data_IF_399067017727
#
_entry.id   IF_399067017727
#
_cell.length_a   1.000
_cell.length_b   1.000
_cell.length_c   1.000
_cell.angle_alpha   90.00
_cell.angle_beta   90.00
_cell.angle_gamma   90.00
#
_symmetry.space_group_name_H-M   'P 1'
#
loop_
_entity.id
_entity.type
_entity.pdbx_description
1 polymer ?
#
# COMPACT_ATOMS: atom_id res chain seq x y z
N UNK A 1 66.29 -11.11 41.84
CA UNK A 1 64.61 -11.83 42.61
C UNK A 1 64.02 -11.05 40.66
N UNK A 2 63.88 -12.55 40.32
CA UNK A 2 63.15 -12.02 38.40
C UNK A 2 61.85 -11.50 38.70
N UNK A 3 61.17 -10.98 37.72
CA UNK A 3 59.61 -10.00 37.80
C UNK A 3 59.49 -10.46 36.49
N UNK A 4 58.97 -11.69 36.19
CA UNK A 4 58.17 -12.10 34.68
C UNK A 4 56.78 -10.87 35.00
N UNK A 5 56.73 -10.23 34.09
CA UNK A 5 55.45 -9.56 33.78
C UNK A 5 54.82 -10.52 32.44
N UNK A 6 53.60 -10.88 33.24
CA UNK A 6 52.84 -11.71 32.07
C UNK A 6 51.77 -11.03 31.35
N UNK A 7 52.30 -10.53 30.08
CA UNK A 7 51.20 -9.57 28.73
C UNK A 7 50.13 -10.71 28.59
N UNK A 8 49.00 -10.53 29.17
CA UNK A 8 47.71 -11.39 28.42
C UNK A 8 47.05 -10.40 27.46
N UNK A 9 46.94 -11.02 26.59
CA UNK A 9 46.09 -10.45 25.64
C UNK A 9 44.87 -10.78 25.33
N UNK A 10 44.26 -9.91 25.36
CA UNK A 10 43.02 -9.78 25.64
C UNK A 10 42.47 -9.88 23.73
N UNK A 11 41.93 -11.53 23.80
CA UNK A 11 41.03 -11.61 22.54
C UNK A 11 39.88 -10.66 22.55
N UNK A 12 39.93 -10.03 21.96
CA UNK A 12 38.50 -9.52 21.68
C UNK A 12 37.83 -10.07 20.47
N UNK A 13 37.04 -11.18 20.69
CA UNK A 13 36.01 -12.35 19.55
C UNK A 13 34.97 -10.21 18.79
N UNK A 14 35.72 -10.10 17.94
CA UNK A 14 34.41 -9.28 17.02
C UNK A 14 33.48 -10.51 16.72
N UNK A 15 32.72 -10.60 17.26
CA UNK A 15 31.16 -10.44 16.70
C UNK A 15 30.85 -10.37 16.01
N UNK A 16 30.70 -10.77 14.66
CA UNK A 16 30.01 -10.26 13.68
C UNK A 16 28.58 -10.57 13.57
N UNK A 17 28.08 -9.55 14.00
CA UNK A 17 26.40 -9.33 13.89
C UNK A 17 26.44 -9.33 12.37
N UNK A 18 25.88 -10.46 11.99
CA UNK A 18 25.23 -11.60 10.47
C UNK A 18 24.01 -10.08 10.14
N UNK A 19 24.39 -9.03 9.09
CA UNK A 19 23.52 -8.82 8.86
C UNK A 19 22.49 -9.70 8.39
N UNK A 20 21.38 -9.78 8.74
CA UNK A 20 19.88 -10.06 8.16
C UNK A 20 19.63 -9.87 7.11
N UNK A 21 19.87 -10.44 6.14
CA UNK A 21 19.32 -9.79 4.46
C UNK A 21 18.04 -8.96 4.81
N UNK A 22 17.67 -7.78 4.65
CA UNK A 22 15.92 -7.64 5.14
C UNK A 22 15.48 -8.91 3.60
N UNK A 23 14.06 -8.97 4.10
CA UNK A 23 13.68 -9.66 3.25
C UNK A 23 13.67 -8.74 1.61
N UNK A 24 13.75 -9.08 0.68
CA UNK A 24 13.43 -8.01 -0.22
C UNK A 24 11.60 -7.83 -0.48
N UNK A 25 11.05 -6.84 0.19
CA UNK A 25 10.07 -5.73 0.00
C UNK A 25 9.47 -5.97 -1.35
N UNK A 26 8.38 -5.84 -2.05
CA UNK A 26 8.18 -6.30 -3.51
C UNK A 26 8.58 -4.78 -4.04
N UNK A 27 9.65 -4.76 -5.66
CA UNK A 27 9.84 -4.52 -6.44
C UNK A 27 9.19 -2.90 -6.76
N UNK A 28 9.23 -2.17 -6.01
CA UNK A 28 8.51 -0.59 -5.93
C UNK A 28 9.16 -0.07 -7.09
N UNK A 29 7.79 0.27 -7.99
CA UNK A 29 7.99 1.49 -9.00
C UNK A 29 8.45 2.64 -8.66
N UNK A 30 9.07 3.33 -9.33
CA UNK A 30 9.27 5.28 -8.88
C UNK A 30 7.84 5.72 -9.03
N UNK A 31 7.44 6.30 -7.90
CA UNK A 31 6.24 6.80 -8.13
C UNK A 31 6.44 8.47 -8.29
N UNK A 32 5.95 8.98 -9.01
CA UNK A 32 5.52 10.62 -8.53
C UNK A 32 5.03 11.11 -6.72
N UNK A 33 5.22 12.36 -6.54
CA UNK A 33 4.92 12.90 -5.42
C UNK A 33 3.08 12.54 -5.16
N UNK A 34 2.41 12.82 -6.31
CA UNK A 34 1.39 12.30 -5.84
C UNK A 34 0.82 10.88 -5.29
N UNK A 35 0.14 10.62 -4.60
CA UNK A 35 -0.65 9.78 -4.30
C UNK A 35 -2.29 9.46 -3.94
N UNK A 36 -2.86 8.09 -4.08
CA UNK A 36 -4.19 7.85 -4.22
C UNK A 36 -4.81 8.53 -2.44
N UNK A 37 -5.85 8.53 -2.60
CA UNK A 37 -6.24 9.20 -1.15
C UNK A 37 -6.25 8.20 -0.27
N UNK A 38 -6.93 7.92 1.35
CA UNK A 38 -6.72 6.67 1.74
C UNK A 38 -8.29 6.38 1.02
N UNK A 39 -8.23 4.72 1.37
CA UNK A 39 -9.81 4.07 0.91
C UNK A 39 -10.61 4.51 2.42
N UNK A 40 -12.24 4.86 1.61
CA UNK A 40 -13.29 4.80 2.29
C UNK A 40 -13.64 3.50 2.86
N UNK A 41 -14.38 3.09 4.05
CA UNK A 41 -15.07 1.69 4.46
C UNK A 41 -16.07 1.84 2.94
N UNK A 42 -16.43 0.57 2.54
CA UNK A 42 -17.36 0.35 1.55
C UNK A 42 -17.75 -1.29 1.91
N UNK A 43 -18.90 -1.57 2.86
CA UNK A 43 -19.23 -3.19 2.71
C UNK A 43 -19.73 -3.26 1.57
N UNK A 44 -20.30 -4.76 1.52
CA UNK A 44 -20.31 -5.86 0.39
C UNK A 44 -22.02 -5.22 0.26
N UNK A 45 -22.01 -5.33 -1.25
CA UNK A 45 -23.49 -5.10 -1.36
C UNK A 45 -23.69 -5.78 -2.10
N UNK A 46 -23.25 -6.45 -3.41
CA UNK A 46 -23.41 -7.30 -4.50
C UNK A 46 -22.91 -8.68 -4.10
N UNK A 47 -23.08 -9.63 -4.68
CA UNK A 47 -22.72 -10.98 -4.83
C UNK A 47 -22.01 -11.39 -6.60
N UNK A 48 -21.17 -11.51 -6.22
CA UNK A 48 -19.95 -11.92 -7.81
C UNK A 48 -19.19 -12.93 -7.31
N UNK A 49 -19.30 -14.28 -8.11
CA UNK A 49 -18.31 -15.24 -8.58
C UNK A 49 -16.93 -14.77 -8.69
N UNK A 50 -16.53 -13.99 -9.70
CA UNK A 50 -15.45 -13.88 -10.14
C UNK A 50 -14.78 -12.71 -8.75
N UNK A 51 -13.20 -13.20 -9.49
CA UNK A 51 -12.09 -12.49 -8.74
C UNK A 51 -11.71 -11.13 -9.31
N UNK A 52 -11.60 -10.07 -8.59
CA UNK A 52 -11.08 -9.01 -9.05
C UNK A 52 -9.64 -8.97 -9.50
N UNK A 53 -9.47 -8.14 -11.08
CA UNK A 53 -7.99 -7.62 -11.12
C UNK A 53 -7.12 -7.34 -10.23
N UNK A 54 -7.67 -6.47 -9.24
CA UNK A 54 -6.72 -6.09 -8.01
C UNK A 54 -5.96 -7.38 -7.14
N UNK A 55 -6.87 -8.00 -6.48
CA UNK A 55 -6.38 -8.88 -5.86
C UNK A 55 -5.72 -9.77 -6.49
N UNK A 56 -6.13 -10.49 -7.87
CA UNK A 56 -4.93 -11.09 -8.16
C UNK A 56 -3.46 -10.66 -8.64
N UNK A 57 -4.10 -9.20 -9.18
CA UNK A 57 -2.26 -8.66 -9.29
C UNK A 57 -1.59 -8.74 -7.96
N UNK A 58 -2.27 -8.48 -6.73
CA UNK A 58 -1.24 -8.81 -5.83
C UNK A 58 -1.02 -10.11 -5.42
N UNK A 59 -2.36 -10.94 -5.42
CA UNK A 59 -1.26 -12.21 -5.01
C UNK A 59 -0.40 -12.73 -6.29
N UNK A 60 -0.12 -11.96 -7.35
CA UNK A 60 0.84 -12.74 -8.26
C UNK A 60 2.40 -11.55 -7.75
N UNK A 61 1.92 -10.16 -7.07
CA UNK A 61 2.91 -9.66 -6.73
C UNK A 61 3.82 -10.54 -5.23
N UNK A 62 2.58 -10.68 -4.80
CA UNK A 62 3.41 -11.89 -3.23
C UNK A 62 3.92 -12.58 -3.55
N UNK A 63 3.50 -13.44 -4.72
CA UNK A 63 3.85 -14.92 -5.33
C UNK A 63 5.13 -15.08 -5.80
N UNK A 64 5.70 -13.54 -6.80
CA UNK A 64 6.39 -12.97 -7.27
C UNK A 64 8.30 -12.79 -6.45
N UNK A 65 7.29 -12.35 -4.97
CA UNK A 65 7.97 -11.40 -3.99
C UNK A 65 9.08 -12.99 -3.18
N UNK A 66 7.77 -13.36 -2.66
CA UNK A 66 8.33 -14.41 -1.48
C UNK A 66 7.73 -15.95 -1.88
N UNK A 67 7.73 -16.32 -2.98
CA UNK A 67 7.49 -17.22 -3.37
C UNK A 67 6.36 -17.89 -3.66
N UNK A 68 5.47 -19.12 -3.81
CA UNK A 68 4.35 -19.49 -4.55
C UNK A 68 3.72 -20.21 -3.08
N UNK A 69 2.15 -19.32 -2.61
CA UNK A 69 1.57 -19.57 -1.21
C UNK A 69 0.19 -19.34 -1.67
N UNK A 70 -0.66 -20.61 -0.75
CA UNK A 70 -2.19 -21.02 -1.14
C UNK A 70 -2.45 -19.30 -0.78
N UNK A 71 -3.94 -19.26 -1.78
CA UNK A 71 -4.34 -17.96 -1.55
C UNK A 71 -5.78 -18.12 -2.17
N UNK A 72 -6.82 -17.57 -1.15
CA UNK A 72 -8.33 -17.50 -1.65
C UNK A 72 -8.96 -15.85 -1.97
N UNK A 73 -9.45 -15.64 -3.01
CA UNK A 73 -9.84 -14.00 -3.73
C UNK A 73 -11.70 -14.58 -3.21
N UNK A 74 -12.49 -15.90 -3.64
CA UNK A 74 -13.90 -15.38 -3.74
C UNK A 74 -14.36 -16.39 -2.73
N UNK A 75 -15.28 -16.19 -2.39
CA UNK A 75 -16.02 -17.16 -1.64
C UNK A 75 -17.45 -17.06 -2.06
N UNK A 76 -18.14 -18.45 -1.62
CA UNK A 76 -19.47 -18.76 -2.24
C UNK A 76 -20.35 -17.76 -1.35
N UNK A 77 -21.18 -16.87 -1.98
CA UNK A 77 -22.50 -15.80 -1.00
C UNK A 77 -22.95 -17.20 -0.08
N UNK A 78 -23.10 -16.61 0.88
CA UNK A 78 -23.93 -17.55 2.29
C UNK A 78 -24.52 -16.57 3.22
N UNK A 79 -24.50 -15.40 2.66
CA UNK A 79 -25.41 -13.96 3.62
C UNK A 79 -24.38 -13.23 4.52
N UNK A 80 -23.31 -14.03 4.81
CA UNK A 80 -22.33 -13.04 5.98
C UNK A 80 -22.00 -11.61 5.05
N UNK A 81 -21.75 -10.41 5.16
CA UNK A 81 -21.13 -9.25 4.65
C UNK A 81 -19.32 -9.72 4.41
N UNK A 82 -19.12 -10.00 3.39
CA UNK A 82 -17.78 -10.05 3.06
C UNK A 82 -17.10 -9.91 2.03
N UNK A 83 -16.12 -9.08 1.53
CA UNK A 83 -15.42 -8.41 0.59
C UNK A 83 -14.85 -9.86 -0.61
N UNK A 84 -14.76 -10.70 0.22
CA UNK A 84 -14.46 -11.21 -0.50
C UNK A 84 -16.10 -12.75 -1.73
N UNK A 85 -17.29 -12.23 -1.22
CA UNK A 85 -18.47 -12.28 -2.17
C UNK A 85 -18.36 -11.37 -2.89
N UNK A 86 -17.56 -10.31 -3.15
CA UNK A 86 -17.20 -9.41 -4.46
C UNK A 86 -16.49 -9.52 -5.02
N UNK A 87 -15.26 -10.73 -4.72
CA UNK A 87 -13.68 -11.06 -5.43
C UNK A 87 -12.80 -10.06 -5.06
N UNK A 88 -12.83 -9.19 -4.08
CA UNK A 88 -12.41 -7.65 -3.74
C UNK A 88 -11.62 -7.85 -1.88
N UNK A 89 -11.59 -9.13 -1.88
CA UNK A 89 -10.53 -9.43 -0.72
C UNK A 89 -9.84 -10.18 -1.53
N UNK A 90 -8.33 -10.96 -0.32
CA UNK A 90 -7.37 -11.59 -0.65
C UNK A 90 -7.06 -11.92 0.54
N UNK A 91 -7.43 -13.30 0.97
CA UNK A 91 -6.33 -13.93 2.29
C UNK A 91 -5.52 -14.53 1.15
N UNK A 92 -4.04 -14.67 1.96
CA UNK A 92 -2.50 -15.07 1.53
C UNK A 92 -1.82 -15.66 2.36
N UNK A 93 -1.30 -16.70 2.30
CA UNK A 93 -1.01 -17.52 3.53
C UNK A 93 0.55 -17.17 3.98
N UNK A 94 -0.14 -17.52 5.35
CA UNK A 94 1.67 -17.00 5.97
C UNK A 94 1.14 -17.21 7.23
N UNK A 95 1.71 -18.36 8.01
CA UNK A 95 1.82 -18.85 9.05
C UNK A 95 2.77 -17.88 9.91
N UNK A 96 2.10 -17.45 10.99
CA UNK A 96 2.40 -16.07 12.22
C UNK A 96 3.36 -17.04 13.14
N UNK A 97 3.11 -18.61 13.09
CA UNK A 97 3.48 -19.24 14.53
C UNK A 97 4.94 -19.81 13.63
N UNK A 98 4.99 -19.72 12.29
CA UNK A 98 5.96 -19.67 11.75
C UNK A 98 7.06 -18.53 11.26
N UNK A 99 8.61 -18.75 11.70
CA UNK A 99 9.61 -17.96 12.01
C UNK A 99 9.95 -17.36 10.47
N UNK A 100 9.83 -17.85 8.98
CA UNK A 100 10.25 -17.73 8.19
C UNK A 100 9.11 -16.76 6.98
N UNK A 101 7.68 -17.71 7.51
CA UNK A 101 6.76 -17.08 6.91
C UNK A 101 6.10 -15.50 7.74
N UNK A 102 6.40 -15.77 8.47
CA UNK A 102 6.41 -14.42 9.90
C UNK A 102 7.39 -13.24 9.61
N UNK A 103 8.07 -13.54 8.91
CA UNK A 103 8.94 -12.39 8.67
C UNK A 103 8.94 -11.97 7.43
N UNK A 104 8.61 -12.81 6.40
CA UNK A 104 8.21 -12.49 5.37
C UNK A 104 6.82 -11.63 4.98
N UNK A 105 5.77 -11.97 6.03
CA UNK A 105 4.27 -11.45 6.28
C UNK A 105 4.44 -9.82 6.89
N UNK A 106 5.56 -9.94 7.72
CA UNK A 106 6.04 -8.69 8.65
C UNK A 106 6.88 -7.63 7.45
N UNK A 107 7.31 -7.81 6.42
CA UNK A 107 8.07 -7.29 5.79
C UNK A 107 6.96 -6.97 4.61
N UNK A 108 6.19 -7.79 4.05
CA UNK A 108 5.17 -7.27 3.56
C UNK A 108 4.14 -5.94 3.59
N UNK A 109 3.80 -6.27 5.17
CA UNK A 109 2.59 -4.79 5.46
C UNK A 109 3.31 -3.86 6.00
N UNK A 110 4.93 -4.02 6.69
CA UNK A 110 5.75 -3.29 6.36
C UNK A 110 6.18 -2.13 5.20
N UNK A 111 6.53 -2.91 4.60
CA UNK A 111 6.65 -1.93 3.43
C UNK A 111 4.82 -1.13 2.47
N UNK A 112 4.02 -1.92 2.42
CA UNK A 112 2.83 -1.55 2.47
C UNK A 112 2.71 0.16 3.23
N UNK A 113 2.48 -0.72 4.46
CA UNK A 113 2.51 0.77 5.43
C UNK A 113 3.57 1.40 5.47
N UNK A 114 4.75 1.86 4.86
CA UNK A 114 5.90 2.56 4.74
C UNK A 114 5.55 4.16 4.29
N UNK A 115 6.25 4.67 4.95
CA UNK A 115 6.27 6.31 4.24
C UNK A 115 6.97 6.76 3.32
N UNK A 116 6.84 6.83 1.98
CA UNK A 116 7.44 6.66 1.03
C UNK A 116 8.33 7.90 0.80
N UNK A 117 9.57 8.21 -0.31
CA UNK A 117 10.54 9.19 -0.49
C UNK A 117 9.98 10.38 -0.30
N UNK A 118 8.20 10.92 -0.93
CA UNK A 118 7.68 11.82 -0.90
C UNK A 118 7.05 12.57 0.41
N UNK A 119 7.08 11.52 1.64
CA UNK A 119 6.30 11.78 2.61
C UNK A 119 5.24 11.43 2.92
N UNK A 120 4.97 10.33 1.46
CA UNK A 120 3.54 9.48 1.74
C UNK A 120 3.17 8.90 3.14
N UNK A 121 2.96 9.04 3.73
CA UNK A 121 2.29 7.75 4.95
C UNK A 121 1.46 6.59 3.73
N UNK A 122 1.62 5.32 4.05
CA UNK A 122 0.66 3.92 4.17
C UNK A 122 0.80 4.19 2.42
N UNK A 123 2.26 4.08 1.73
CA UNK A 123 2.37 4.53 0.35
C UNK A 123 1.51 3.23 0.12
N UNK A 124 2.29 2.32 -0.20
CA UNK A 124 2.10 1.46 -1.07
C UNK A 124 0.52 0.70 -0.73
N UNK A 125 0.04 0.77 0.29
CA UNK A 125 -1.68 0.36 0.96
C UNK A 125 -2.59 1.45 0.13
N UNK A 126 -1.88 2.56 -0.10
CA UNK A 126 -2.76 3.75 -0.90
C UNK A 126 -2.70 3.84 -2.04
N UNK A 127 -1.57 2.91 -2.84
CA UNK A 127 -1.27 3.02 -3.96
C UNK A 127 -2.13 2.04 -4.67
N UNK A 128 -1.80 0.49 -4.35
CA UNK A 128 -2.73 -0.50 -3.92
C UNK A 128 -4.35 -0.65 -4.40
N UNK A 129 -4.95 0.55 -3.11
CA UNK A 129 -6.12 1.05 -2.74
C UNK A 129 -6.49 -0.04 -1.99
N UNK A 130 -5.92 -0.13 -0.91
CA UNK A 130 -6.33 -1.51 0.27
C UNK A 130 -7.29 -0.62 1.05
N UNK A 131 -8.02 -1.39 1.68
CA UNK A 131 -9.20 -0.70 2.84
C UNK A 131 -8.78 -0.96 3.72
N UNK A 132 -8.61 -2.79 4.17
CA UNK A 132 -8.26 -2.77 5.35
C UNK A 132 -7.56 -3.91 5.52
N UNK A 133 -6.71 -4.45 6.20
CA UNK A 133 -5.69 -5.39 6.97
C UNK A 133 -5.83 -6.05 8.01
N UNK A 134 -5.95 -7.04 7.85
CA UNK A 134 -6.15 -8.31 9.15
C UNK A 134 -5.15 -9.38 9.27
N UNK A 135 -4.17 -9.06 10.52
CA UNK A 135 -2.61 -9.88 10.42
C UNK A 135 -3.04 -10.75 12.14
N UNK A 136 -2.89 -11.47 12.76
CA UNK A 136 -2.76 -12.43 14.15
C UNK A 136 -3.43 -11.33 14.97
N UNK A 137 -5.08 -11.19 15.17
CA UNK A 137 -5.57 -10.77 15.88
C UNK A 137 -5.70 -9.06 15.77
N UNK A 138 -5.21 -8.44 14.83
CA UNK A 138 -5.27 -6.81 15.05
C UNK A 138 -5.88 -6.60 13.18
N UNK A 139 -6.48 -5.41 12.94
CA UNK A 139 -6.65 -4.62 12.41
C UNK A 139 -6.34 -3.44 11.96
N UNK A 140 -6.11 -3.03 10.80
CA UNK A 140 -5.25 -1.92 10.40
C UNK A 140 -6.75 -1.06 9.17
N UNK A 141 -6.86 0.03 9.26
CA UNK A 141 -8.01 0.42 8.44
C UNK A 141 -7.58 1.59 7.70
N UNK A 142 -7.35 1.85 6.29
CA UNK A 142 -7.54 2.99 5.53
C UNK A 142 -8.14 4.35 6.11
N UNK A 143 -9.62 3.57 6.58
CA UNK A 143 -10.43 4.80 7.05
C UNK A 143 -9.99 5.68 8.40
N UNK A 144 -9.36 5.29 8.62
CA UNK A 144 -8.75 4.84 10.32
C UNK A 144 -7.26 5.54 10.56
N UNK A 145 -6.45 6.10 9.79
CA UNK A 145 -5.14 6.00 9.18
C UNK A 145 -4.38 5.84 10.70
N UNK A 146 -4.26 7.03 11.57
CA UNK A 146 -3.98 7.47 12.81
C UNK A 146 -4.17 6.77 13.80
N UNK A 147 -5.18 5.63 13.80
CA UNK A 147 -5.18 4.41 14.90
C UNK A 147 -4.05 3.67 14.35
N UNK A 148 -3.58 3.40 13.74
CA UNK A 148 -2.82 2.02 13.55
C UNK A 148 -3.31 1.05 13.62
N UNK A 149 -2.37 -0.12 14.14
CA UNK A 149 -2.99 -1.66 14.16
C UNK A 149 -3.90 -1.62 15.44
N UNK A 150 -5.14 -2.07 15.25
CA UNK A 150 -5.53 -1.95 16.38
C UNK A 150 -6.16 -3.19 16.98
N UNK A 151 -6.70 -4.20 18.13
CA UNK A 151 -7.28 -5.36 18.49
C UNK A 151 -8.58 -5.87 17.22
N UNK A 152 -8.05 -7.01 16.75
CA UNK A 152 -9.69 -7.70 16.22
C UNK A 152 -9.91 -8.95 16.69
N UNK A 153 -11.29 -8.74 16.75
CA UNK A 153 -11.49 -9.75 17.66
C UNK A 153 -12.47 -10.87 16.90
N UNK A 154 -12.80 -11.29 15.34
CA UNK A 154 -13.56 -11.06 14.81
C UNK A 154 -13.10 -12.95 14.54
N UNK A 155 -14.37 -14.10 14.12
CA UNK A 155 -13.98 -15.35 14.48
C UNK A 155 -12.76 -15.84 13.95
N UNK A 156 -12.32 -15.51 12.64
CA UNK A 156 -11.17 -16.13 12.52
C UNK A 156 -9.93 -15.04 13.08
N UNK A 157 -8.84 -15.89 13.73
CA UNK A 157 -7.68 -14.71 14.21
C UNK A 157 -6.46 -14.48 13.13
N UNK A 158 -6.86 -14.72 11.74
CA UNK A 158 -5.60 -14.29 11.03
C UNK A 158 -4.68 -14.45 11.35
N UNK A 159 -4.13 -15.66 11.77
CA UNK A 159 -2.93 -16.57 11.98
C UNK A 159 -2.10 -17.73 11.09
N UNK A 160 -2.61 -17.64 10.58
CA UNK A 160 -2.60 -18.64 9.59
C UNK A 160 -2.83 -17.75 7.72
N UNK A 161 -2.98 -16.34 7.73
CA UNK A 161 -3.08 -15.89 6.33
C UNK A 161 -3.21 -14.32 6.60
N UNK A 162 -2.83 -13.51 5.68
CA UNK A 162 -3.03 -12.02 5.38
C UNK A 162 -4.06 -11.92 4.94
N UNK A 163 -4.99 -11.18 5.58
CA UNK A 163 -6.52 -10.71 4.71
C UNK A 163 -6.56 -9.41 4.46
N UNK A 164 -6.43 -9.03 2.80
CA UNK A 164 -6.71 -7.89 2.60
C UNK A 164 -7.76 -7.49 1.49
N UNK A 165 -8.24 -6.60 2.20
CA UNK A 165 -9.42 -5.98 1.74
C UNK A 165 -9.32 -4.53 0.69
N UNK A 166 -9.79 -4.74 -0.03
CA UNK A 166 -9.65 -3.34 -1.23
C UNK A 166 -10.86 -3.08 -1.60
N UNK A 167 -10.78 -1.62 -1.46
CA UNK A 167 -11.74 -0.33 -2.03
C UNK A 167 -12.00 -0.92 -4.04
N UNK A 168 -13.04 -0.22 -4.49
CA UNK A 168 -13.78 -0.89 -5.87
C UNK A 168 -12.62 -0.41 -6.92
N UNK A 169 -11.76 0.75 -7.04
CA UNK A 169 -10.48 1.41 -7.74
C UNK A 169 -9.31 0.61 -7.40
N UNK A 170 -9.27 -0.39 -6.17
CA UNK A 170 -8.02 -1.13 -6.32
C UNK A 170 -8.25 -2.09 -6.58
N UNK A 171 -9.44 -2.71 -6.50
CA UNK A 171 -10.22 -4.30 -6.82
C UNK A 171 -9.81 -3.98 -8.37
N UNK A 172 -10.28 -2.97 -9.18
CA UNK A 172 -10.53 -2.69 -10.32
C UNK A 172 -9.14 -2.05 -11.08
N UNK A 173 -8.11 -2.49 -10.60
CA UNK A 173 -6.75 -2.13 -11.22
C UNK A 173 -7.04 -0.03 -11.39
N UNK A 174 -7.29 0.20 -10.75
CA UNK A 174 -7.76 1.92 -11.31
C UNK A 174 -6.80 2.99 -10.47
N UNK A 175 -6.05 2.68 -9.54
CA UNK A 175 -5.19 3.49 -7.98
C UNK A 175 -3.57 3.40 -9.19
N UNK A 176 -3.10 4.68 -8.54
CA UNK A 176 -1.77 4.61 -9.28
C UNK A 176 -0.96 3.83 -9.17
N UNK A 177 -0.77 2.49 -8.45
CA UNK A 177 -0.17 1.56 -8.87
C UNK A 177 -0.29 0.60 -10.42
N UNK A 178 -1.20 0.36 -10.49
CA UNK A 178 -1.62 -0.17 -11.26
C UNK A 178 -1.54 0.68 -12.93
N UNK A 179 -1.91 1.58 -13.03
CA UNK A 179 -2.22 2.69 -14.07
C UNK A 179 -1.03 3.31 -14.81
N UNK A 180 -0.05 3.35 -13.84
CA UNK A 180 1.64 3.95 -13.83
C UNK A 180 0.88 5.33 -13.85
N UNK A 181 -0.19 6.02 -13.75
CA UNK A 181 -0.45 7.32 -13.57
C UNK A 181 0.02 7.44 -12.71
N UNK A 182 1.16 8.12 -12.14
CA UNK A 182 1.22 9.41 -10.81
C UNK A 182 -0.47 9.73 -11.36
N UNK A 183 -0.91 9.66 -10.39
CA UNK A 183 -2.10 10.67 -10.04
C UNK A 183 -2.13 11.58 -10.45
N UNK A 184 -2.50 12.10 -12.08
CA UNK A 184 -2.37 13.92 -11.91
C UNK A 184 -2.80 14.55 -11.05
N UNK A 185 -2.48 15.15 -10.41
CA UNK A 185 -2.99 15.75 -9.29
C UNK A 185 -3.74 16.60 -10.50
N UNK A 186 -5.32 16.56 -10.46
CA UNK A 186 -6.35 16.58 -11.16
C UNK A 186 -5.82 18.62 -11.59
N UNK A 187 -4.91 18.75 -12.82
CA UNK A 187 -4.52 20.48 -12.99
C UNK A 187 -5.80 20.50 -13.78
N UNK A 188 -6.32 21.47 -12.78
CA UNK A 188 -7.68 22.75 -13.59
C UNK A 188 -6.99 23.85 -14.19
N UNK A 189 -6.86 24.05 -15.42
CA UNK A 189 -6.50 25.81 -16.27
C UNK A 189 -7.73 26.45 -16.31
N UNK A 190 -7.66 28.01 -15.74
CA UNK A 190 -8.87 28.98 -16.16
C UNK A 190 -7.68 29.83 -16.91
N UNK A 191 -8.13 30.00 -18.15
CA UNK A 191 -8.08 31.65 -18.22
C UNK A 191 -9.39 32.62 -18.01
N UNK A 192 -8.69 33.15 -17.32
CA UNK A 192 -9.99 34.56 -17.46
C UNK A 192 -9.12 35.72 -17.05
N UNK A 193 -9.35 37.08 -18.19
CA UNK A 193 -9.05 37.90 -18.66
C UNK A 193 -7.89 38.49 -18.88
N UNK A 194 -7.20 37.54 -19.51
CA UNK A 194 -5.70 37.48 -19.74
C UNK A 194 -5.14 36.81 -18.83
N UNK A 195 -5.87 36.39 -17.97
CA UNK A 195 -4.72 35.82 -16.72
C UNK A 195 -4.72 34.14 -16.49
N UNK A 196 -3.89 33.44 -17.19
CA UNK A 196 -4.24 31.65 -16.50
C UNK A 196 -3.64 31.57 -14.92
N UNK A 197 -4.93 31.07 -14.85
CA UNK A 197 -4.63 30.52 -12.94
C UNK A 197 -4.84 28.93 -13.51
N UNK A 198 -4.10 28.19 -12.30
CA UNK A 198 -4.16 26.82 -12.32
C UNK A 198 -4.89 26.18 -10.79
N UNK A 199 -5.25 25.29 -10.30
CA UNK A 199 -5.13 24.59 -8.90
C UNK A 199 -4.29 23.07 -9.30
N UNK A 200 -3.08 23.77 -8.24
CA UNK A 200 -2.67 22.12 -8.31
C UNK A 200 -3.70 21.18 -7.16
N UNK A 201 -4.13 19.79 -7.65
CA UNK A 201 -4.38 19.29 -6.96
C UNK A 201 -6.51 18.71 -7.13
N UNK A 202 -7.05 19.19 -5.71
CA UNK A 202 -8.48 18.65 -6.29
C UNK A 202 -9.30 19.77 -6.88
N UNK A 203 -10.57 20.14 -6.96
CA UNK A 203 -11.34 21.05 -6.50
C UNK A 203 -11.38 22.36 -5.95
N UNK A 204 -10.99 22.33 -4.43
CA UNK A 204 -11.08 23.62 -3.62
C UNK A 204 -9.26 23.44 -3.29
N UNK A 205 -8.39 23.43 -4.16
CA UNK A 205 -6.92 23.80 -3.97
C UNK A 205 -7.32 25.49 -4.17
N UNK A 206 -6.34 25.78 -3.79
CA UNK A 206 -5.87 27.48 -3.89
C UNK A 206 -5.41 27.51 -5.43
N UNK A 207 -5.63 28.87 -6.15
CA UNK A 207 -5.49 29.24 -7.18
C UNK A 207 -4.02 29.53 -7.14
N UNK A 208 -3.33 29.26 -8.58
CA UNK A 208 -1.69 30.22 -8.69
C UNK A 208 -1.92 30.48 -9.84
N UNK A 209 -1.36 32.06 -9.90
CA UNK A 209 -1.36 32.25 -11.34
C UNK A 209 0.39 31.87 -12.23
N UNK A 210 0.12 31.24 -13.11
CA UNK A 210 1.03 30.85 -13.83
C UNK A 210 1.41 31.93 -15.05
N UNK A 211 0.73 33.04 -15.23
CA UNK A 211 1.25 33.99 -16.33
C UNK A 211 0.14 35.00 -17.05
N UNK A 212 0.30 35.81 -17.35
CA UNK A 212 -0.39 36.95 -17.42
C UNK A 212 -0.76 37.32 -18.80
N UNK A 213 -1.29 38.18 -19.81
CA UNK A 213 -1.30 38.53 -20.88
C UNK A 213 -1.67 37.44 -21.90
N UNK A 214 -2.49 36.07 -21.55
CA UNK A 214 -2.34 34.83 -22.21
C UNK A 214 -3.66 34.93 -22.99
N UNK A 215 -3.58 35.16 -24.26
CA UNK A 215 -4.33 35.11 -24.87
C UNK A 215 -5.20 33.69 -25.24
N UNK A 216 -4.58 32.74 -25.30
CA UNK A 216 -4.69 30.98 -25.69
C UNK A 216 -3.82 30.31 -25.33
N UNK A 217 -4.36 28.91 -24.17
CA UNK A 217 -2.91 27.90 -23.05
C UNK A 217 -3.70 26.35 -24.27
N UNK A 218 -2.68 25.54 -23.68
CA UNK A 218 -3.04 24.12 -24.04
C UNK A 218 -2.62 23.32 -22.79
N UNK A 219 -3.47 22.40 -22.58
CA UNK A 219 -2.96 21.69 -21.45
C UNK A 219 -2.29 20.41 -21.68
N UNK A 220 -1.88 19.55 -22.08
CA UNK A 220 -1.45 18.20 -22.22
C UNK A 220 -2.08 16.92 -21.44
N UNK A 221 -2.14 15.74 -21.89
CA UNK A 221 -3.00 14.74 -20.95
C UNK A 221 -4.34 14.78 -21.03
N UNK A 222 -4.98 14.13 -19.59
CA UNK A 222 -6.10 14.36 -19.43
C UNK A 222 -6.85 15.34 -18.32
N UNK A 223 -6.00 16.44 -18.58
CA UNK A 223 -6.55 17.68 -17.88
C UNK A 223 -7.51 18.45 -18.78
N UNK A 224 -8.01 19.24 -17.77
CA UNK A 224 -9.44 19.42 -18.06
C UNK A 224 -8.63 21.45 -17.91
N UNK A 225 -9.14 22.55 -19.09
CA UNK A 225 -8.83 23.89 -19.57
C UNK A 225 -10.64 24.80 -19.76
N UNK A 226 -10.66 25.79 -18.70
CA UNK A 226 -11.59 26.40 -18.88
C UNK A 226 -11.66 27.55 -19.21
#
# INVERSE_FOLDING_TARGET
MRGIKTVLAALVAVIALGTVAAQAAPTTPNFAAGIDPYSAYDGQTTCESSAKPGPLGVRDLLNATYGNHTSGIVRNCDGATSEHHEGRALDYHFNYFDAADRAKAEDFLGWLLATDQHGNKHAMARRLGVMYLIWNNKIWEAYRPDAGWTPYNGASPHQDHIHISFSWAGANKQTSWWTQAAQQIGRIGVLSGGTLSVKEGDLWSSWTTQAHGVAKFEIDGDRIGV
#
